data_IF_005750280071
#
_entry.id   IF_005750280071
#
_cell.length_a   1.000
_cell.length_b   1.000
_cell.length_c   1.000
_cell.angle_alpha   90.00
_cell.angle_beta   90.00
_cell.angle_gamma   90.00
#
_symmetry.space_group_name_H-M   'P 1'
#
loop_
_entity.id
_entity.type
_entity.pdbx_description
1 polymer ?
#
# COMPACT_ATOMS: atom_id res chain seq x y z
N UNK A 1 3.99 3.44 4.53
CA UNK A 1 5.32 3.86 4.04
C UNK A 1 5.22 5.17 4.47
N UNK A 2 4.51 5.80 5.36
CA UNK A 2 4.35 7.01 5.69
C UNK A 2 5.30 7.29 6.63
N UNK A 3 6.11 8.63 6.74
CA UNK A 3 6.66 9.02 7.86
C UNK A 3 6.54 9.11 9.37
N UNK A 4 7.29 8.42 10.28
CA UNK A 4 6.80 8.04 11.50
C UNK A 4 5.74 7.07 11.83
N UNK A 5 5.95 6.42 10.57
CA UNK A 5 5.11 4.97 10.70
C UNK A 5 5.64 3.94 11.58
N UNK A 6 5.59 2.82 11.81
CA UNK A 6 6.33 2.11 13.05
C UNK A 6 7.33 0.98 12.01
N UNK A 7 8.05 0.71 11.76
CA UNK A 7 9.36 0.38 10.93
C UNK A 7 10.44 -0.16 11.95
N UNK A 8 11.08 -1.02 10.96
CA UNK A 8 12.43 -1.98 11.31
C UNK A 8 11.91 -3.05 12.57
N UNK A 9 13.09 -3.68 12.79
CA UNK A 9 13.11 -5.09 13.58
C UNK A 9 12.05 -5.53 14.48
N UNK A 10 10.96 -4.09 14.46
CA UNK A 10 10.14 -4.33 15.69
C UNK A 10 8.65 -4.66 14.81
N UNK A 11 8.58 -4.18 13.55
CA UNK A 11 7.33 -4.28 12.54
C UNK A 11 6.05 -5.43 12.84
N UNK A 12 7.07 -6.87 12.90
CA UNK A 12 6.33 -7.87 12.72
C UNK A 12 5.55 -8.29 14.26
N UNK A 13 6.33 -7.89 15.05
CA UNK A 13 5.72 -8.20 16.32
C UNK A 13 4.82 -7.01 16.96
N UNK A 14 4.96 -5.71 16.56
CA UNK A 14 3.48 -4.91 16.03
C UNK A 14 2.37 -5.08 15.79
N UNK A 15 2.58 -5.72 14.34
CA UNK A 15 2.09 -5.89 13.65
C UNK A 15 0.83 -7.07 14.11
N UNK A 16 1.71 -8.38 15.14
CA UNK A 16 1.13 -9.33 15.71
C UNK A 16 -0.20 -8.56 16.81
N UNK A 17 0.77 -8.21 17.69
CA UNK A 17 0.01 -7.19 18.94
C UNK A 17 -1.50 -6.51 18.32
N UNK A 18 -1.34 -5.71 17.13
CA UNK A 18 -2.30 -4.94 16.61
C UNK A 18 -3.53 -5.77 15.95
N UNK A 19 -2.88 -7.06 15.15
CA UNK A 19 -3.87 -8.37 15.20
C UNK A 19 -4.78 -9.40 16.10
N UNK A 20 -3.76 -9.22 17.07
CA UNK A 20 -4.06 -9.86 18.84
C UNK A 20 -5.42 -8.86 18.89
N UNK A 21 -5.20 -7.97 18.93
CA UNK A 21 -6.00 -6.54 20.44
C UNK A 21 -7.37 -6.17 19.10
N UNK A 22 -7.18 -6.54 17.66
CA UNK A 22 -8.38 -5.87 17.21
C UNK A 22 -9.03 -7.47 16.29
N UNK A 23 -8.61 -8.49 16.70
CA UNK A 23 -9.19 -9.56 15.99
C UNK A 23 -8.95 -9.10 14.53
N UNK A 24 -8.75 -8.18 13.33
CA UNK A 24 -8.19 -7.89 12.21
C UNK A 24 -6.77 -8.39 11.41
N UNK A 25 -6.98 -9.20 10.64
CA UNK A 25 -5.83 -9.78 9.68
C UNK A 25 -4.56 -8.35 9.49
N UNK A 26 -3.24 -8.10 10.24
CA UNK A 26 -2.15 -7.22 9.98
C UNK A 26 -1.58 -7.82 8.41
N UNK A 27 -1.59 -6.69 7.82
CA UNK A 27 -0.91 -6.52 6.66
C UNK A 27 0.75 -5.83 6.91
N UNK A 28 1.76 -6.85 6.91
CA UNK A 28 3.30 -6.56 6.42
C UNK A 28 3.45 -5.53 4.86
N UNK A 29 4.15 -4.59 5.21
CA UNK A 29 4.26 -3.70 4.26
C UNK A 29 5.58 -4.55 4.23
N UNK A 30 6.21 -3.55 2.76
CA UNK A 30 7.74 -4.19 1.99
C UNK A 30 7.58 -3.35 1.13
N UNK A 31 8.85 -2.65 1.47
CA UNK A 31 9.54 -0.99 0.77
C UNK A 31 10.26 -1.99 -0.50
N UNK A 32 10.04 -1.92 -1.50
CA UNK A 32 11.07 -2.77 -2.67
C UNK A 32 12.63 -1.68 -2.81
N UNK A 33 12.14 -0.49 -2.60
CA UNK A 33 13.68 0.22 -2.77
C UNK A 33 14.26 0.28 -1.70
N UNK A 34 13.86 -0.11 -0.19
CA UNK A 34 14.54 0.03 0.83
C UNK A 34 14.97 -1.38 1.31
N UNK A 35 15.10 -1.95 0.23
CA UNK A 35 15.45 -3.50 0.96
C UNK A 35 15.92 -4.71 0.47
N UNK A 36 16.61 -5.88 0.76
CA UNK A 36 17.07 -6.56 -0.32
C UNK A 36 16.20 -8.07 -0.04
N UNK A 37 16.09 -8.66 -1.46
CA UNK A 37 15.33 -9.90 -1.04
C UNK A 37 15.80 -10.69 0.10
N UNK A 38 17.06 -10.95 0.58
CA UNK A 38 17.43 -11.61 1.17
C UNK A 38 17.04 -11.01 2.92
N UNK A 39 16.77 -9.71 3.55
CA UNK A 39 16.00 -8.90 4.40
C UNK A 39 14.46 -9.33 3.98
N UNK A 40 14.13 -9.47 2.77
CA UNK A 40 12.91 -9.19 2.81
C UNK A 40 11.92 -10.66 3.23
N UNK A 41 12.73 -12.16 2.91
CA UNK A 41 12.55 -13.18 3.28
C UNK A 41 12.85 -13.33 4.65
N UNK A 42 13.68 -12.86 5.40
CA UNK A 42 13.72 -13.08 6.99
C UNK A 42 12.53 -11.98 7.76
N UNK A 43 12.16 -11.23 6.90
CA UNK A 43 11.23 -10.54 7.37
C UNK A 43 9.84 -11.08 6.95
N UNK A 44 9.57 -11.71 6.52
CA UNK A 44 8.42 -12.47 6.09
C UNK A 44 8.43 -13.69 6.45
N UNK A 45 9.59 -14.70 6.60
CA UNK A 45 9.57 -15.71 7.59
C UNK A 45 9.02 -15.56 9.18
N UNK A 46 9.79 -14.42 9.72
CA UNK A 46 9.32 -14.17 10.82
C UNK A 46 8.34 -13.89 10.96
N UNK A 47 7.29 -12.69 10.25
CA UNK A 47 5.74 -12.67 10.05
C UNK A 47 4.99 -13.99 9.86
N UNK A 48 5.60 -15.00 8.87
CA UNK A 48 4.77 -16.18 8.82
C UNK A 48 4.50 -16.93 10.34
N UNK A 49 5.78 -17.05 11.02
CA UNK A 49 5.56 -17.43 12.34
C UNK A 49 4.77 -17.02 12.91
N UNK A 50 4.81 -15.35 13.09
CA UNK A 50 3.58 -14.53 13.93
C UNK A 50 2.76 -14.71 12.99
N UNK A 51 1.85 -15.37 12.67
CA UNK A 51 0.66 -15.55 12.25
C UNK A 51 0.37 -14.25 10.87
N UNK A 52 1.37 -13.63 10.82
CA UNK A 52 0.79 -12.93 9.68
C UNK A 52 0.75 -13.10 8.57
N UNK A 53 -0.75 -12.91 7.50
CA UNK A 53 -0.55 -13.63 6.57
C UNK A 53 -0.90 -12.73 4.75
N UNK A 54 -1.02 -11.45 5.71
CA UNK A 54 -1.60 -10.57 4.35
C UNK A 54 -0.03 -9.36 4.50
N UNK A 55 0.31 -9.46 2.76
CA UNK A 55 1.70 -8.88 2.76
C UNK A 55 1.45 -7.73 1.56
N UNK A 56 1.72 -6.78 1.58
CA UNK A 56 1.42 -5.54 0.61
C UNK A 56 3.20 -5.19 -0.11
N UNK A 57 3.30 -5.20 -1.22
CA UNK A 57 4.90 -4.70 -1.79
C UNK A 57 5.01 -3.57 -1.73
N UNK A 58 5.74 -2.39 -1.87
CA UNK A 58 5.62 -1.02 -2.41
C UNK A 58 6.78 -1.40 -3.56
N UNK A 59 6.22 -0.99 -4.88
CA UNK A 59 6.84 -0.59 -5.33
C UNK A 59 7.76 0.20 -5.78
N UNK A 60 8.14 1.34 -5.09
CA UNK A 60 8.36 2.63 -4.91
C UNK A 60 7.49 3.97 -4.75
N UNK A 61 6.36 3.61 -4.09
CA UNK A 61 5.62 5.04 -4.36
C UNK A 61 6.37 5.29 -2.57
N UNK A 62 6.51 4.93 -2.10
CA UNK A 62 7.31 5.38 -0.66
C UNK A 62 8.84 5.07 -0.48
N UNK A 63 9.54 4.65 -1.65
CA UNK A 63 10.93 4.67 -1.34
C UNK A 63 11.78 6.26 -1.02
N UNK A 64 12.87 6.01 -0.10
CA UNK A 64 13.32 6.46 -0.39
C UNK A 64 13.04 7.66 1.15
N UNK A 65 12.00 7.16 1.69
CA UNK A 65 11.58 8.22 2.98
C UNK A 65 12.17 7.72 4.27
N UNK A 66 12.43 6.24 3.89
CA UNK A 66 13.57 5.84 4.99
C UNK A 66 15.08 6.16 4.70
N UNK A 67 15.99 7.10 5.89
CA UNK A 67 16.85 6.70 6.10
C UNK A 67 17.94 6.80 4.61
N UNK A 68 18.69 8.23 4.51
CA UNK A 68 19.60 8.36 3.31
C UNK A 68 20.88 7.94 3.49
N UNK A 69 21.02 6.70 4.11
CA UNK A 69 21.74 5.97 4.60
C UNK A 69 21.92 4.12 4.14
N UNK A 70 20.64 4.03 3.15
CA UNK A 70 20.48 2.57 2.76
C UNK A 70 20.21 2.58 1.25
N UNK A 71 21.39 3.66 0.84
CA UNK A 71 21.29 3.46 -0.26
C UNK A 71 21.84 2.02 -1.50
N UNK A 72 22.18 1.31 -0.46
CA UNK A 72 22.35 -0.15 -1.34
C UNK A 72 21.44 -1.20 -1.18
N UNK A 73 20.42 -1.20 -0.50
CA UNK A 73 19.45 -2.20 -0.54
C UNK A 73 17.99 -1.97 -1.28
N UNK A 74 18.15 -2.43 -2.67
CA UNK A 74 16.86 -2.12 -3.22
C UNK A 74 16.83 -3.48 -4.43
N UNK A 75 15.43 -3.88 -3.94
CA UNK A 75 15.12 -5.20 -4.85
C UNK A 75 14.09 -4.47 -6.12
N UNK A 76 14.26 -5.00 -7.04
CA UNK A 76 13.05 -5.52 -7.97
C UNK A 76 11.54 -5.79 -7.18
N UNK A 77 10.84 -5.63 -6.96
CA UNK A 77 9.40 -5.38 -7.00
C UNK A 77 8.76 -6.89 -7.40
N UNK A 78 9.28 -7.02 -8.78
CA UNK A 78 8.43 -8.65 -9.47
C UNK A 78 9.53 -9.29 -8.77
N UNK A 79 10.82 -9.17 -8.48
CA UNK A 79 11.52 -10.17 -7.52
C UNK A 79 11.22 -10.54 -6.56
N UNK A 80 10.41 -9.75 -5.48
CA UNK A 80 10.06 -9.54 -4.29
C UNK A 80 8.58 -10.74 -4.54
N UNK A 81 8.07 -10.05 -5.60
CA UNK A 81 6.79 -11.40 -5.36
C UNK A 81 7.07 -12.65 -6.00
N UNK A 82 7.84 -13.17 -6.96
CA UNK A 82 8.48 -14.11 -7.16
C UNK A 82 9.03 -15.14 -5.77
N UNK A 83 9.97 -14.39 -5.02
CA UNK A 83 10.42 -14.80 -4.01
C UNK A 83 9.33 -15.27 -3.15
N UNK A 84 8.43 -14.09 -2.69
CA UNK A 84 7.46 -14.77 -1.65
C UNK A 84 6.75 -15.96 -2.36
N UNK A 85 6.14 -15.82 -3.20
CA UNK A 85 5.21 -17.32 -3.94
C UNK A 85 6.00 -18.05 -3.52
N UNK A 86 7.77 -18.38 -3.95
CA UNK A 86 8.36 -19.52 -3.58
C UNK A 86 8.63 -19.89 -2.43
N UNK A 87 8.20 -19.16 -1.09
CA UNK A 87 8.20 -19.59 0.04
C UNK A 87 6.78 -19.83 0.35
N UNK A 88 5.78 -19.68 -0.14
CA UNK A 88 4.39 -20.34 -0.33
C UNK A 88 4.41 -21.63 -1.39
N UNK A 89 5.41 -22.10 -2.09
CA UNK A 89 6.16 -23.27 -2.36
C UNK A 89 6.58 -24.13 -1.42
N UNK A 90 7.09 -23.72 -0.36
CA UNK A 90 8.02 -24.17 0.30
C UNK A 90 8.95 -24.28 0.33
N UNK A 91 10.04 -22.98 -0.19
CA UNK A 91 11.23 -23.10 -0.83
C UNK A 91 11.41 -21.37 -0.41
N UNK A 92 13.15 -21.92 0.52
CA UNK A 92 14.15 -20.32 0.50
C UNK A 92 13.97 -19.71 -1.30
N UNK A 93 15.03 -18.61 -0.75
CA UNK A 93 16.01 -17.90 -1.76
C UNK A 93 17.01 -18.94 -3.02
N UNK A 94 17.43 -19.60 -1.70
CA UNK A 94 18.38 -20.61 -2.28
C UNK A 94 18.10 -21.83 -2.45
N UNK A 95 16.92 -22.03 -2.42
CA UNK A 95 16.57 -23.09 -3.29
C UNK A 95 15.95 -24.43 -2.04
N UNK A 96 16.34 -24.04 -1.17
CA UNK A 96 16.37 -25.03 0.11
C UNK A 96 14.58 -25.33 0.65
N UNK A 97 14.57 -26.54 1.24
CA UNK A 97 12.85 -26.72 1.38
C UNK A 97 13.10 -25.96 2.99
N UNK A 98 12.15 -25.77 2.90
CA UNK A 98 11.03 -24.86 4.55
C UNK A 98 10.91 -26.43 5.00
N UNK A 99 10.61 -26.05 6.30
CA UNK A 99 10.00 -27.36 7.19
C UNK A 99 8.41 -27.28 7.06
N UNK A 100 7.92 -25.90 6.99
CA UNK A 100 6.22 -25.84 6.15
C UNK A 100 6.49 -24.41 5.29
N UNK A 101 5.65 -24.53 4.22
CA UNK A 101 5.39 -23.55 3.71
C UNK A 101 5.04 -22.46 4.08
N UNK A 102 4.69 -21.38 3.55
CA UNK A 102 4.37 -20.21 3.70
C UNK A 102 2.87 -20.19 3.10
N UNK A 103 2.33 -18.81 3.47
CA UNK A 103 0.93 -19.13 2.82
C UNK A 103 -0.04 -17.47 3.14
N UNK A 104 1.16 -16.86 2.02
CA UNK A 104 0.56 -15.25 2.14
C UNK A 104 0.09 -14.95 1.09
N UNK A 105 -1.24 -14.01 1.37
CA UNK A 105 -1.95 -13.27 0.21
C UNK A 105 -1.03 -12.37 -0.06
N UNK A 106 -0.53 -11.42 -1.22
CA UNK A 106 0.78 -11.20 -1.77
C UNK A 106 -0.30 -9.97 -2.44
N UNK A 107 0.01 -8.57 -2.09
CA UNK A 107 -0.73 -7.73 -2.62
C UNK A 107 1.00 -6.51 -3.38
N UNK A 108 0.84 -5.69 -4.22
CA UNK A 108 1.78 -4.97 -4.76
C UNK A 108 0.87 -3.68 -5.02
N UNK A 109 1.36 -3.03 -4.57
CA UNK A 109 1.08 -1.29 -4.48
C UNK A 109 2.19 -0.70 -5.68
N UNK A 110 1.65 -0.37 -6.63
CA UNK A 110 1.45 0.59 -7.89
C UNK A 110 1.41 2.19 -7.93
N UNK A 111 2.43 2.48 -9.17
CA UNK A 111 2.54 3.99 -8.97
C UNK A 111 1.85 4.14 -10.08
N UNK A 112 1.43 5.54 -10.38
CA UNK A 112 0.32 5.41 -11.40
C UNK A 112 0.54 5.91 -12.64
N UNK A 113 1.97 5.89 -13.27
CA UNK A 113 3.35 5.66 -14.09
C UNK A 113 3.31 4.71 -14.49
N UNK A 114 3.37 3.63 -13.63
CA UNK A 114 3.55 2.06 -13.87
C UNK A 114 1.75 1.14 -13.51
N UNK A 115 1.12 1.77 -14.22
CA UNK A 115 -0.23 1.65 -14.33
C UNK A 115 -0.18 0.51 -15.42
N UNK A 116 0.19 0.49 -16.87
CA UNK A 116 0.62 -0.27 -17.72
C UNK A 116 1.01 -1.55 -17.45
N UNK A 117 1.57 -1.59 -16.47
CA UNK A 117 2.44 -2.84 -15.99
C UNK A 117 1.89 -4.25 -14.76
N UNK A 118 0.75 -3.91 -14.72
CA UNK A 118 -0.08 -4.19 -14.07
C UNK A 118 0.01 -6.00 -13.92
N UNK A 119 0.11 -6.05 -15.21
CA UNK A 119 -0.22 -7.53 -15.73
C UNK A 119 0.79 -8.53 -15.46
N UNK A 120 2.02 -7.46 -15.35
CA UNK A 120 3.64 -8.20 -15.59
C UNK A 120 3.60 -8.51 -13.96
N UNK A 121 2.89 -7.86 -12.70
CA UNK A 121 3.29 -8.14 -11.04
C UNK A 121 1.82 -9.35 -11.24
N UNK A 122 0.78 -9.38 -11.92
CA UNK A 122 -0.47 -10.43 -11.70
C UNK A 122 0.68 -11.58 -12.09
N UNK A 123 1.66 -11.95 -13.41
CA UNK A 123 2.19 -12.97 -14.09
C UNK A 123 3.22 -13.45 -13.19
N UNK A 124 3.89 -12.50 -12.46
CA UNK A 124 4.49 -12.67 -11.14
C UNK A 124 4.19 -13.60 -9.93
N UNK A 125 2.91 -13.50 -10.04
CA UNK A 125 1.71 -14.43 -8.70
C UNK A 125 1.11 -13.16 -7.89
N UNK A 126 1.35 -11.92 -8.15
CA UNK A 126 0.37 -10.99 -7.17
C UNK A 126 -1.01 -11.13 -6.91
N UNK A 127 -1.51 -11.54 -6.00
CA UNK A 127 -2.97 -11.96 -5.74
C UNK A 127 -3.81 -11.20 -5.96
N UNK A 128 -3.62 -9.99 -5.01
CA UNK A 128 -4.01 -8.34 -5.85
C UNK A 128 -2.84 -7.15 -6.51
N UNK A 129 -3.66 -5.96 -6.86
CA UNK A 129 -2.79 -5.16 -7.04
C UNK A 129 -3.83 -3.71 -6.15
N UNK A 130 -2.58 -2.66 -6.02
CA UNK A 130 -3.48 -1.68 -5.32
C UNK A 130 -2.93 -0.23 -6.10
N UNK A 131 -3.65 0.69 -6.40
CA UNK A 131 -2.85 1.92 -7.73
C UNK A 131 -2.73 2.61 -5.84
N UNK A 132 -1.67 3.36 -5.82
CA UNK A 132 -1.50 4.60 -4.54
C UNK A 132 -2.25 5.99 -5.11
N UNK A 133 -2.15 5.86 -3.87
CA UNK A 133 -3.28 7.48 -3.47
C UNK A 133 -2.98 8.24 -4.94
N UNK A 134 -3.66 8.92 -5.42
CA UNK A 134 -3.99 9.61 -6.87
C UNK A 134 -4.71 10.45 -6.33
N UNK A 135 -4.54 12.26 -6.56
CA UNK A 135 -5.47 13.14 -6.31
C UNK A 135 -5.72 13.79 -7.41
N UNK A 136 -5.58 13.82 -8.23
CA UNK A 136 -5.16 14.11 -9.79
C UNK A 136 -6.86 13.37 -10.62
N UNK A 137 -7.76 14.02 -10.79
CA UNK A 137 -9.04 13.00 -11.53
C UNK A 137 -8.21 12.00 -12.80
N UNK A 138 -7.59 13.29 -14.04
CA UNK A 138 -7.05 12.76 -14.69
C UNK A 138 -6.26 11.79 -15.15
N UNK A 139 -5.26 11.47 -13.95
CA UNK A 139 -4.04 11.20 -13.83
C UNK A 139 -4.90 9.50 -13.45
N UNK A 140 -5.63 9.61 -12.20
CA UNK A 140 -6.51 8.17 -11.83
C UNK A 140 -6.87 7.84 -13.15
N UNK A 141 -7.78 8.19 -14.26
CA UNK A 141 -8.47 8.02 -15.31
C UNK A 141 -7.44 7.22 -16.19
N UNK A 142 -6.40 7.78 -16.86
CA UNK A 142 -5.71 7.07 -17.32
C UNK A 142 -4.91 6.22 -16.83
N UNK A 143 -4.34 5.77 -15.33
CA UNK A 143 -4.20 4.52 -14.62
C UNK A 143 -4.77 3.95 -15.07
N UNK A 144 -6.61 4.04 -14.56
CA UNK A 144 -7.58 2.98 -14.66
C UNK A 144 -7.24 2.43 -16.47
N UNK A 145 -7.37 3.26 -16.84
CA UNK A 145 -7.41 2.35 -19.06
C UNK A 145 -5.93 1.61 -19.46
N UNK A 146 -5.13 2.21 -18.77
CA UNK A 146 -3.68 1.93 -18.70
C UNK A 146 -3.78 -0.09 -18.22
N UNK A 147 -4.79 -0.23 -16.80
CA UNK A 147 -5.20 -1.02 -16.13
C UNK A 147 -5.64 -2.27 -16.71
N UNK A 148 -5.11 -3.09 -17.48
CA UNK A 148 -5.60 -4.42 -17.83
C UNK A 148 -5.09 -5.33 -16.98
N UNK A 149 -5.51 -6.01 -16.26
CA UNK A 149 -5.23 -7.20 -15.13
C UNK A 149 -6.28 -7.91 -14.76
N UNK A 150 -6.10 -9.20 -14.24
CA UNK A 150 -6.86 -10.26 -14.24
C UNK A 150 -7.34 -10.53 -13.08
N UNK A 151 -6.07 -9.99 -11.81
CA UNK A 151 -6.09 -9.97 -10.15
C UNK A 151 -6.97 -8.90 -9.36
N UNK A 152 -7.82 -8.64 -8.66
CA UNK A 152 -8.86 -7.80 -7.81
C UNK A 152 -7.51 -6.50 -8.11
N UNK A 153 -8.24 -5.59 -8.44
CA UNK A 153 -7.77 -3.79 -8.32
C UNK A 153 -8.03 -3.40 -7.41
N UNK A 154 -7.41 -2.64 -6.17
CA UNK A 154 -7.89 -1.57 -5.25
C UNK A 154 -7.29 -0.57 -5.56
N UNK A 155 -7.86 0.86 -4.91
CA UNK A 155 -7.45 1.82 -4.72
C UNK A 155 -7.38 2.58 -3.34
N UNK A 156 -5.84 2.92 -3.33
CA UNK A 156 -5.63 3.92 -2.20
C UNK A 156 -6.11 5.01 -2.14
N UNK A 157 -6.32 5.58 -1.00
CA UNK A 157 -6.98 6.55 -0.47
C UNK A 157 -6.06 7.15 0.75
N UNK A 158 -5.08 7.99 0.54
CA UNK A 158 -4.72 8.82 1.71
C UNK A 158 -5.63 10.23 2.56
N UNK A 159 -6.58 9.89 3.18
CA UNK A 159 -7.27 11.12 3.65
C UNK A 159 -5.83 12.83 4.57
N UNK A 160 -6.73 13.59 3.81
CA UNK A 160 -6.08 15.21 3.79
C UNK A 160 -7.00 15.76 5.13
N UNK A 161 -6.92 15.15 6.61
CA UNK A 161 -7.66 16.06 7.28
C UNK A 161 -8.09 17.61 7.35
N UNK A 162 -6.73 18.19 6.89
CA UNK A 162 -6.60 19.70 6.46
C UNK A 162 -5.72 19.81 5.57
N UNK A 163 -5.44 21.07 4.92
CA UNK A 163 -4.63 21.84 3.88
C UNK A 163 -3.17 21.73 4.41
N UNK A 164 -3.04 21.97 5.51
CA UNK A 164 -1.04 21.60 6.05
C UNK A 164 -0.95 20.26 5.78
N UNK A 165 -1.82 19.20 6.27
CA UNK A 165 -1.42 17.90 5.57
C UNK A 165 -1.47 17.64 4.47
N UNK A 166 -2.09 17.97 3.96
CA UNK A 166 -1.94 18.56 2.01
C UNK A 166 -0.67 19.07 1.33
N UNK A 167 -0.38 19.69 2.19
CA UNK A 167 1.07 20.58 2.00
C UNK A 167 2.05 19.61 2.52
N UNK A 168 2.39 19.04 3.32
CA UNK A 168 2.92 17.90 3.83
C UNK A 168 3.75 17.17 3.09
N UNK A 169 1.94 16.38 2.64
CA UNK A 169 2.60 15.41 1.86
C UNK A 169 2.79 15.56 0.45
N UNK A 170 2.60 16.95 -0.23
CA UNK A 170 3.13 17.38 -1.58
C UNK A 170 4.95 17.50 -1.11
N UNK A 171 5.36 17.92 0.05
CA UNK A 171 6.54 18.39 0.25
C UNK A 171 7.10 17.27 0.52
N UNK A 172 6.99 15.90 1.34
CA UNK A 172 7.42 14.85 1.76
C UNK A 172 7.82 13.77 0.68
N UNK A 173 6.45 13.65 -0.17
CA UNK A 173 6.07 12.33 -1.19
C UNK A 173 5.66 13.20 -2.49
N UNK A 174 6.47 13.65 -3.25
CA UNK A 174 5.94 14.42 -4.05
C UNK A 174 5.52 13.33 -5.24
N UNK A 175 5.37 11.69 -5.17
CA UNK A 175 5.15 10.75 -5.57
C UNK A 175 3.72 11.16 -5.57
N UNK A 176 2.88 11.42 -4.59
CA UNK A 176 1.73 11.75 -3.94
C UNK A 176 1.23 12.91 -4.10
N UNK A 177 1.68 13.89 -5.49
CA UNK A 177 1.32 15.05 -5.47
C UNK A 177 0.37 15.53 -5.11
N UNK A 178 -0.37 16.90 -4.38
CA UNK A 178 -1.63 17.01 -4.56
C UNK A 178 -1.68 18.20 -4.98
N UNK A 179 -3.28 18.38 -5.81
CA UNK A 179 -3.28 19.92 -6.62
C UNK A 179 -3.45 20.82 -6.25
N UNK A 180 -3.10 21.90 -6.27
CA UNK A 180 -3.30 23.55 -5.43
C UNK A 180 -5.17 23.63 -5.60
N UNK A 181 -5.65 22.97 -6.32
CA UNK A 181 -7.25 23.25 -6.23
C UNK A 181 -7.93 22.73 -5.26
N UNK A 182 -7.03 21.76 -4.67
CA UNK A 182 -7.68 20.48 -3.47
C UNK A 182 -6.99 21.21 -2.68
N UNK A 183 -5.80 21.28 -2.18
CA UNK A 183 -5.17 22.57 -1.23
C UNK A 183 -5.95 24.01 -1.05
N UNK A 184 -6.43 24.03 -1.85
CA UNK A 184 -7.50 25.87 -1.57
C UNK A 184 -8.56 25.56 -1.21
N UNK A 185 -9.40 24.19 -1.73
CA UNK A 185 -10.80 23.87 -1.05
C UNK A 185 -10.51 23.16 0.33
N UNK A 186 -9.34 22.72 0.72
CA UNK A 186 -9.43 22.34 2.16
C UNK A 186 -9.32 23.37 3.19
N UNK A 187 -8.33 24.46 2.88
CA UNK A 187 -8.88 25.29 3.41
C UNK A 187 -9.74 26.57 3.60
N UNK A 188 -10.93 25.98 2.57
CA UNK A 188 -12.33 26.51 2.78
C UNK A 188 -13.24 25.78 3.93
N UNK A 189 -13.29 24.42 3.28
CA UNK A 189 -13.60 23.41 4.22
C UNK A 189 -12.71 21.78 4.26
N UNK A 190 -12.08 21.64 5.71
CA UNK A 190 -11.59 20.65 5.57
C UNK A 190 -13.04 18.95 5.53
N UNK A 191 -14.06 19.27 5.64
CA UNK A 191 -14.69 18.38 5.30
C UNK A 191 -14.99 18.24 3.43
N UNK A 192 -13.82 19.03 2.78
CA UNK A 192 -14.26 18.74 1.35
C UNK A 192 -13.21 17.18 0.80
N UNK A 193 -12.24 16.64 1.78
CA UNK A 193 -11.79 15.62 1.73
C UNK A 193 -12.45 14.05 1.52
N UNK A 194 -13.21 14.02 3.08
CA UNK A 194 -13.97 12.71 3.26
C UNK A 194 -14.88 13.44 1.90
N UNK A 195 -15.85 13.93 1.47
CA UNK A 195 -16.93 14.02 0.23
C UNK A 195 -16.10 14.12 -1.13
N UNK A 196 -15.18 14.32 -1.22
CA UNK A 196 -14.21 13.92 -2.51
C UNK A 196 -14.04 12.46 -2.25
N UNK A 197 -13.60 12.58 -1.35
CA UNK A 197 -13.19 10.29 -1.04
C UNK A 197 -14.44 9.64 -1.70
N UNK A 198 -15.45 9.95 -0.95
CA UNK A 198 -16.90 9.71 -1.27
C UNK A 198 -17.74 9.52 -2.80
N UNK A 199 -17.16 10.92 -3.27
CA UNK A 199 -17.26 10.72 -4.88
C UNK A 199 -16.78 9.89 -6.00
N UNK A 200 -15.25 9.56 -5.34
CA UNK A 200 -14.68 9.00 -5.82
C UNK A 200 -14.73 7.44 -5.47
N UNK A 201 -15.66 7.17 -4.49
CA UNK A 201 -15.96 5.76 -4.28
C UNK A 201 -16.85 5.38 -5.07
N UNK A 202 -18.20 6.09 -4.98
CA UNK A 202 -19.35 6.22 -5.41
C UNK A 202 -18.60 5.78 -7.11
N UNK A 203 -17.96 6.98 -8.00
CA UNK A 203 -17.94 6.62 -9.57
C UNK A 203 -16.84 5.27 -9.51
N UNK A 204 -16.18 4.89 -8.60
CA UNK A 204 -14.69 3.67 -9.41
C UNK A 204 -15.94 2.38 -8.56
N UNK A 205 -16.84 2.55 -8.10
CA UNK A 205 -17.35 0.79 -7.40
C UNK A 205 -17.43 -0.38 -7.86
N UNK A 206 -17.56 0.26 -9.26
CA UNK A 206 -18.14 -1.32 -10.51
C UNK A 206 -16.91 -1.61 -10.68
N UNK A 207 -15.89 -1.13 -10.57
CA UNK A 207 -14.50 -1.16 -11.12
C UNK A 207 -13.08 -1.60 -10.64
N UNK A 208 -13.14 -1.22 -8.85
CA UNK A 208 -11.97 -1.74 -7.93
C UNK A 208 -12.59 -2.73 -7.04
N UNK A 209 -12.23 -3.70 -7.18
CA UNK A 209 -12.52 -4.49 -6.07
C UNK A 209 -12.75 -4.15 -4.42
N UNK A 210 -12.38 -2.87 -4.07
CA UNK A 210 -12.40 -2.45 -2.89
C UNK A 210 -11.19 -0.94 -2.55
N UNK A 211 -11.25 -0.30 -1.75
CA UNK A 211 -10.12 0.46 -1.21
C UNK A 211 -9.79 0.14 -0.01
N UNK A 212 -8.42 0.75 -0.31
CA UNK A 212 -7.59 0.74 1.10
C UNK A 212 -7.25 2.17 1.52
N UNK A 213 -8.29 2.22 3.02
CA UNK A 213 -7.79 3.70 3.26
C UNK A 213 -6.71 4.20 4.39
N UNK A 214 -5.98 5.43 4.03
CA UNK A 214 -5.20 5.72 4.99
C UNK A 214 -4.95 6.70 5.96
N UNK A 215 -4.89 6.73 6.61
CA UNK A 215 -4.89 7.97 7.44
C UNK A 215 -3.36 8.30 7.77
N UNK A 216 -2.84 10.08 7.48
CA UNK A 216 -1.46 10.28 7.60
C UNK A 216 -1.29 10.85 8.90
N UNK A 217 -2.08 10.29 9.98
CA UNK A 217 -1.81 10.53 11.16
C UNK A 217 -2.81 10.10 12.12
N UNK A 218 -3.25 10.68 13.50
CA UNK A 218 -3.57 9.74 14.53
C UNK A 218 -5.00 9.87 14.62
N UNK A 219 -5.53 11.01 13.56
CA UNK A 219 -6.69 11.64 13.56
C UNK A 219 -7.61 10.45 12.56
N UNK A 220 -8.21 9.77 13.32
CA UNK A 220 -9.13 8.64 12.62
C UNK A 220 -10.36 9.68 11.79
N UNK A 221 -10.83 10.26 12.87
CA UNK A 221 -12.36 11.13 12.48
C UNK A 221 -12.75 11.06 11.11
N UNK A 222 -12.23 11.53 10.19
CA UNK A 222 -12.21 10.92 8.65
C UNK A 222 -12.54 9.88 8.05
N UNK A 223 -11.68 9.06 8.39
CA UNK A 223 -11.48 7.71 7.88
C UNK A 223 -13.01 6.81 8.40
N UNK A 224 -13.39 6.90 9.83
CA UNK A 224 -14.39 6.94 10.45
C UNK A 224 -15.88 7.17 9.66
N UNK A 225 -15.61 8.30 9.08
CA UNK A 225 -17.07 8.51 8.66
C UNK A 225 -17.13 8.06 6.95
N UNK A 226 -15.95 8.28 6.37
CA UNK A 226 -15.72 7.46 5.25
C UNK A 226 -16.28 6.15 5.29
N UNK A 227 -15.73 5.43 6.50
CA UNK A 227 -15.84 3.56 6.24
C UNK A 227 -17.96 4.00 6.62
N UNK A 228 -18.19 4.86 7.58
CA UNK A 228 -19.44 4.80 8.02
C UNK A 228 -20.40 4.97 6.94
N UNK A 229 -20.37 6.18 5.89
CA UNK A 229 -21.24 6.08 4.68
C UNK A 229 -20.75 4.95 3.75
N UNK A 230 -19.71 4.43 3.30
CA UNK A 230 -20.03 3.37 2.31
C UNK A 230 -20.41 2.30 2.66
N UNK A 231 -20.59 1.72 4.32
CA UNK A 231 -21.69 0.56 5.18
C UNK A 231 -23.06 1.25 4.92
N UNK A 232 -23.11 2.08 5.00
CA UNK A 232 -24.50 2.74 4.07
C UNK A 232 -25.28 1.91 2.99
N UNK A 233 -24.30 2.12 2.04
CA UNK A 233 -24.91 1.72 0.42
C UNK A 233 -24.46 1.07 0.08
#
# INVERSE_FOLDING_TARGET
GWPGSPRGSRLTAQLRHLQDASGTPGMLEILAGDTTLAQAQETALTAHLLGLRLVLIDSGVFAGVTRSDLATASADPLALVRALKRLNEGRDLGGSRLDEATAFTIGVRVRAEDAGRLDEFAAAGADFLTLQPIYEPARFRAAMAAAAVTVPLFAEVMLLPDAATAEELDNELPSLSVPERLKQRLRTDSGEDVRGVLRFLAAWRTKLAGVCIMSPDERTEPAERVIREIRKG
#
